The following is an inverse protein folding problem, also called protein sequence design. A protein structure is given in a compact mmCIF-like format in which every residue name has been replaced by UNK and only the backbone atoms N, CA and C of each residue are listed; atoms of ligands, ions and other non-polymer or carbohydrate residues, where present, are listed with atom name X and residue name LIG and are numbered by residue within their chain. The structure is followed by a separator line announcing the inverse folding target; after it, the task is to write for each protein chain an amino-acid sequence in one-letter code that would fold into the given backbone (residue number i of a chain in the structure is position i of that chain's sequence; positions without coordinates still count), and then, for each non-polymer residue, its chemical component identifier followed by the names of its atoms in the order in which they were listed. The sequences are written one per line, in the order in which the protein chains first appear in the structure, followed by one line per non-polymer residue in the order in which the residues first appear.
data_IF_768066994610
#
_entry.id   IF_768066994610
#
_cell.length_a   1.000
_cell.length_b   1.000
_cell.length_c   1.000
_cell.angle_alpha   90.00
_cell.angle_beta   90.00
_cell.angle_gamma   90.00
#
_symmetry.space_group_name_H-M   'P 1'
#
loop_
_entity.id
_entity.type
_entity.pdbx_description
1 polymer ?
#
# COMPACT_ATOMS: atom_id res chain seq x y z
N UNK A 1 -10.38 -17.06 5.84
CA UNK A 1 -10.49 -16.12 5.72
C UNK A 1 -9.88 -14.84 5.36
N UNK A 2 -10.04 -14.30 4.45
CA UNK A 2 -8.72 -12.73 4.40
C UNK A 2 -9.91 -11.69 4.35
N UNK A 3 -9.29 -10.77 4.91
CA UNK A 3 -9.28 -9.53 5.01
C UNK A 3 -9.04 -8.46 3.78
N UNK A 4 -9.93 -8.01 2.71
CA UNK A 4 -9.68 -7.42 1.88
C UNK A 4 -10.39 -5.95 1.90
N UNK A 5 -9.80 -4.85 0.88
CA UNK A 5 -10.65 -3.52 1.27
C UNK A 5 -10.57 -2.92 -0.03
N UNK A 6 -11.80 -2.09 0.14
CA UNK A 6 -12.67 -1.02 -1.05
C UNK A 6 -12.21 0.47 -0.64
N UNK A 7 -10.72 0.84 -0.03
CA UNK A 7 -10.50 1.94 0.22
C UNK A 7 -9.57 2.43 -1.63
N UNK A 8 -9.16 1.66 -2.33
CA UNK A 8 -9.01 1.84 -3.51
C UNK A 8 -10.07 2.25 -4.53
N UNK A 9 -11.21 2.13 -4.10
CA UNK A 9 -12.37 2.18 -5.28
C UNK A 9 -13.02 3.66 -4.73
N UNK A 10 -13.11 3.05 -3.20
CA UNK A 10 -13.80 4.60 -2.15
C UNK A 10 -12.99 6.00 -2.12
N UNK A 11 -11.75 6.08 -3.11
CA UNK A 11 -10.29 7.09 -3.23
C UNK A 11 -11.12 8.03 -3.67
N UNK A 12 -11.59 7.93 -4.81
CA UNK A 12 -12.46 8.67 -6.06
C UNK A 12 -12.91 10.04 -5.56
N UNK A 13 -12.54 11.04 -5.74
CA UNK A 13 -13.21 12.34 -5.29
C UNK A 13 -12.26 12.98 -4.12
N UNK A 14 -12.06 11.91 -3.23
CA UNK A 14 -11.24 12.26 -1.72
C UNK A 14 -9.74 12.60 -1.80
N UNK A 15 -8.83 11.57 -2.72
CA UNK A 15 -7.71 11.34 -2.73
C UNK A 15 -7.13 11.49 -4.26
N UNK A 16 -6.07 12.58 -4.92
CA UNK A 16 -5.73 12.36 -5.88
C UNK A 16 -4.99 11.43 -6.45
N UNK A 17 -4.48 11.00 -5.35
CA UNK A 17 -2.85 9.73 -5.69
C UNK A 17 -3.01 9.08 -4.54
N UNK A 18 -2.16 7.74 -4.86
CA UNK A 18 -2.00 6.94 -3.89
C UNK A 18 -1.15 7.33 -2.62
N UNK A 19 -0.57 8.59 -3.13
CA UNK A 19 0.66 9.14 -1.98
C UNK A 19 -0.07 9.99 -0.94
N UNK A 20 -0.96 10.95 -1.44
CA UNK A 20 -1.86 11.38 -0.49
C UNK A 20 -2.91 10.49 0.48
N UNK A 21 -3.29 9.35 0.08
CA UNK A 21 -3.87 8.52 0.85
C UNK A 21 -2.91 8.17 1.61
N UNK A 22 -1.69 7.55 1.39
CA UNK A 22 -0.66 7.06 2.36
C UNK A 22 -0.77 7.80 3.61
N UNK A 23 -0.55 9.27 2.73
CA UNK A 23 -0.47 10.45 4.00
C UNK A 23 -1.70 10.96 5.27
N UNK A 24 -2.54 10.74 4.68
CA UNK A 24 -4.02 10.48 4.96
C UNK A 24 -4.59 9.53 6.13
N UNK A 25 -3.85 8.24 5.96
CA UNK A 25 -3.97 7.21 6.60
C UNK A 25 -2.93 6.55 7.15
N UNK A 26 -1.57 7.82 7.57
CA UNK A 26 -0.28 7.65 8.40
C UNK A 26 0.31 6.75 8.13
N UNK A 27 0.65 6.23 6.78
CA UNK A 27 1.15 5.09 6.45
C UNK A 27 2.34 5.32 5.45
N UNK A 28 3.68 4.43 5.10
CA UNK A 28 4.39 4.59 4.27
C UNK A 28 3.75 4.41 3.07
N UNK A 29 3.77 4.83 2.00
CA UNK A 29 3.50 4.63 0.40
C UNK A 29 3.65 3.56 0.13
N UNK A 30 4.67 2.92 -0.14
CA UNK A 30 5.33 1.37 -0.13
C UNK A 30 4.42 0.20 0.70
N UNK A 31 3.94 0.82 1.65
CA UNK A 31 2.86 -0.37 2.21
C UNK A 31 1.37 -0.35 1.39
N UNK A 32 1.10 1.10 1.01
CA UNK A 32 -0.05 0.99 0.39
C UNK A 32 -0.05 0.26 -1.01
N UNK A 33 1.30 0.30 -1.51
CA UNK A 33 1.02 -0.01 -3.01
C UNK A 33 1.19 -2.08 -2.78
N UNK A 34 2.02 -2.22 -1.67
CA UNK A 34 2.38 -3.83 -1.50
C UNK A 34 1.21 -4.31 -1.09
N UNK A 35 -0.15 -3.74 -0.17
CA UNK A 35 -1.28 -4.19 -0.05
C UNK A 35 -2.28 -3.68 -1.31
N UNK A 36 -2.17 -2.88 -2.18
CA UNK A 36 -2.57 -3.02 -3.91
C UNK A 36 -1.91 -4.26 -4.36
N UNK A 37 -1.07 -4.56 -4.25
CA UNK A 37 -0.42 -5.66 -5.31
C UNK A 37 -0.64 -6.90 -4.47
N UNK A 38 -1.50 -7.20 -3.65
CA UNK A 38 -1.62 -8.40 -2.79
C UNK A 38 -0.20 -9.23 -1.97
N UNK A 39 1.13 -8.39 -2.19
CA UNK A 39 2.04 -8.60 -1.66
C UNK A 39 1.89 -8.56 -0.13
N UNK A 40 1.26 -7.71 0.81
CA UNK A 40 1.42 -7.88 1.89
C UNK A 40 -0.10 -7.49 2.72
N UNK A 41 -0.22 -8.53 3.39
CA UNK A 41 -1.68 -8.62 4.34
C UNK A 41 -1.94 -7.45 4.90
N UNK A 42 -3.79 -7.05 5.22
CA UNK A 42 -4.15 -5.98 5.86
C UNK A 42 -3.59 -6.25 7.13
N UNK A 43 -3.10 -4.89 8.09
CA UNK A 43 -2.78 -5.03 9.69
C UNK A 43 -3.35 -3.78 10.27
N UNK A 44 -3.41 -3.85 11.28
CA UNK A 44 -3.96 -2.68 12.59
C UNK A 44 -3.75 -1.72 11.88
N UNK A 45 -2.45 -1.10 11.74
CA UNK A 45 -1.92 0.31 11.29
C UNK A 45 -2.74 0.27 9.76
N UNK A 46 -2.85 -0.22 8.95
CA UNK A 46 -3.76 -0.33 7.77
C UNK A 46 -5.34 0.23 8.14
N UNK A 47 -5.83 -0.66 8.66
CA UNK A 47 -7.03 -0.51 9.60
C UNK A 47 -7.45 1.25 10.23
N UNK A 48 -6.73 1.06 11.06
CA UNK A 48 -6.65 2.06 11.94
C UNK A 48 -6.34 3.74 10.84
N UNK A 49 -5.34 3.31 10.25
CA UNK A 49 -4.88 4.46 8.88
C UNK A 49 -6.21 4.51 8.32
N UNK A 50 -7.37 3.96 7.76
CA UNK A 50 -8.03 3.84 6.58
C UNK A 50 -8.82 4.55 7.67
N UNK A 51 -9.77 4.06 8.56
CA UNK A 51 -10.75 4.61 9.55
C UNK A 51 -10.20 6.56 9.45
N UNK A 52 -8.58 6.93 10.00
CA UNK A 52 -8.24 8.26 9.75
C UNK A 52 -8.64 8.47 8.64
N UNK A 53 -8.51 8.31 7.24
CA UNK A 53 -8.66 9.33 5.85
C UNK A 53 -10.03 9.13 5.51
N UNK A 54 -10.27 7.63 6.24
CA UNK A 54 -12.60 7.64 5.86
C UNK A 54 -12.87 7.80 6.82
N UNK A 55 -13.24 9.23 7.40
CA UNK A 55 -13.79 9.39 8.64
C UNK A 55 -15.87 9.00 8.64
N UNK A 56 -16.33 9.05 7.38
CA UNK A 56 -17.50 9.38 7.24
C UNK A 56 -17.67 7.58 6.66
N UNK A 57 -16.91 7.01 6.35
CA UNK A 57 -17.43 5.78 6.00
C UNK A 57 -17.20 4.58 7.37
N UNK A 58 -18.15 3.62 6.94
CA UNK A 58 -18.18 2.61 8.14
C UNK A 58 -17.23 1.76 7.77
N UNK A 59 -16.83 0.68 8.94
CA UNK A 59 -15.63 -0.10 9.09
C UNK A 59 -15.83 -1.50 7.73
N UNK A 60 -17.15 -1.53 7.77
CA UNK A 60 -17.77 -2.65 6.87
C UNK A 60 -18.04 -2.08 5.41
N UNK A 61 -18.02 -0.72 5.30
CA UNK A 61 -17.91 -0.41 4.07
C UNK A 61 -16.09 -0.61 3.45
N UNK A 62 -15.29 -0.23 4.07
CA UNK A 62 -13.93 -0.58 4.25
C UNK A 62 -13.12 -1.56 3.93
N UNK A 63 -13.79 -2.51 4.45
CA UNK A 63 -13.17 -3.94 4.43
C UNK A 63 -13.94 -5.02 4.17
N UNK A 64 -14.02 -5.86 4.23
CA UNK A 64 -15.02 -7.19 3.68
C UNK A 64 -14.17 -8.45 3.82
N UNK A 65 -14.56 -9.41 4.06
CA UNK A 65 -13.87 -10.53 4.11
C UNK A 65 -14.25 -11.71 3.55
N UNK A 66 -13.30 -12.36 2.83
CA UNK A 66 -13.40 -13.28 1.62
C UNK A 66 -13.17 -14.60 1.81
N UNK A 67 -13.57 -15.83 1.24
CA UNK A 67 -12.73 -17.24 1.43
C UNK A 67 -11.90 -17.24 0.38
N UNK A 68 -10.42 -17.88 0.61
CA UNK A 68 -9.62 -18.19 -0.19
C UNK A 68 -10.30 -19.67 -0.73
N UNK A 69 -10.74 -18.72 -2.36
CA UNK A 69 -11.05 -19.26 -3.20
C UNK A 69 -9.59 -19.94 -4.03
N UNK A 70 -8.67 -20.64 -3.84
CA UNK A 70 -7.56 -21.15 -4.52
C UNK A 70 -7.44 -21.02 -5.97
N UNK A 71 -6.40 -19.87 -6.61
CA UNK A 71 -6.35 -19.31 -7.70
C UNK A 71 -6.91 -17.92 -8.65
N UNK A 72 -5.89 -16.75 -8.73
CA UNK A 72 -6.43 -15.94 -9.51
C UNK A 72 -6.85 -15.10 -8.93
N UNK A 73 -5.82 -14.29 -8.78
CA UNK A 73 -5.65 -12.84 -9.37
C UNK A 73 -7.08 -11.61 -9.73
N UNK A 74 -7.46 -11.04 -8.31
CA UNK A 74 -8.75 -10.20 -8.98
C UNK A 74 -8.09 -8.82 -9.00
N UNK A 75 -7.22 -9.02 -9.71
CA UNK A 75 -6.64 -7.34 -10.07
C UNK A 75 -6.69 -6.81 -11.22
N UNK A 76 -7.04 -7.66 -12.26
CA UNK A 76 -7.50 -7.59 -13.70
C UNK A 76 -8.30 -7.16 -14.07
N UNK A 77 -8.85 -5.83 -13.94
CA UNK A 77 -9.23 -4.66 -15.28
C UNK A 77 -9.00 -3.50 -15.35
N UNK A 78 -7.21 -3.61 -15.43
CA UNK A 78 -6.54 -2.48 -15.79
C UNK A 78 -7.19 -2.53 -17.50
N UNK A 79 -8.00 -1.68 -17.78
CA UNK A 79 -7.62 -0.61 -19.32
C UNK A 79 -6.64 -0.01 -18.94
N UNK A 80 -6.02 -0.25 -20.13
CA UNK A 80 -4.62 0.24 -20.80
C UNK A 80 -3.11 -0.80 -20.05
N UNK A 81 -3.51 -1.90 -20.79
CA UNK A 81 -2.48 -2.57 -21.50
C UNK A 81 -1.63 -1.81 -22.18
N UNK A 82 -0.51 -0.81 -22.02
CA UNK A 82 0.82 -0.65 -22.12
C UNK A 82 1.79 0.52 -21.05
N UNK A 83 2.67 0.14 -21.08
CA UNK A 83 3.58 1.20 -20.39
C UNK A 83 3.39 1.11 -18.62
N UNK A 84 3.86 0.21 -17.99
CA UNK A 84 4.25 -0.26 -16.73
C UNK A 84 5.40 -1.30 -15.98
N UNK A 85 6.42 -1.32 -16.83
CA UNK A 85 7.34 -2.52 -16.65
C UNK A 85 8.38 -1.95 -15.71
N UNK A 86 8.57 -0.70 -15.80
CA UNK A 86 9.99 -0.21 -15.07
C UNK A 86 9.10 1.42 -13.99
N UNK A 87 8.64 1.21 -13.39
CA UNK A 87 8.80 2.60 -12.28
C UNK A 87 9.36 2.20 -11.04
N UNK A 88 9.31 1.27 -10.71
CA UNK A 88 10.32 1.05 -9.60
C UNK A 88 11.59 1.03 -9.48
N UNK A 89 12.07 0.89 -10.24
CA UNK A 89 13.73 0.76 -10.73
C UNK A 89 14.06 2.40 -10.97
N UNK A 90 13.62 3.34 -10.63
CA UNK A 90 14.41 4.88 -10.99
C UNK A 90 13.99 5.62 -9.64
N UNK A 91 13.19 5.20 -8.76
CA UNK A 91 13.05 5.90 -7.40
C UNK A 91 14.51 5.42 -6.20
N UNK A 92 14.77 4.30 -6.61
CA UNK A 92 15.82 3.60 -5.90
C UNK A 92 17.50 4.06 -5.75
N UNK A 93 17.85 5.12 -6.85
CA UNK A 93 18.81 5.46 -6.70
C UNK A 93 19.48 6.78 -6.20
N UNK A 94 18.38 7.38 -5.39
CA UNK A 94 18.68 8.70 -4.63
C UNK A 94 19.07 8.63 -3.24
N UNK A 95 19.25 7.26 -3.06
CA UNK A 95 19.44 7.12 -1.06
C UNK A 95 20.90 6.45 -1.17
N UNK A 96 22.02 7.66 -1.51
CA UNK A 96 23.46 7.04 -1.25
C UNK A 96 24.20 7.99 -0.68
N UNK A 97 24.63 7.66 0.81
CA UNK A 97 25.32 7.71 1.99
C UNK A 97 24.77 8.16 3.13
N UNK A 98 24.93 7.24 4.26
CA UNK A 98 26.10 7.64 5.18
C UNK A 98 26.22 6.40 5.69
N UNK A 99 27.67 6.24 5.59
CA UNK A 99 28.35 4.93 6.00
C UNK A 99 28.35 5.25 7.56
N UNK A 100 28.27 4.33 8.64
CA UNK A 100 28.80 4.90 9.73
C UNK A 100 29.68 3.61 10.08
N UNK A 101 30.92 3.52 10.19
CA UNK A 101 31.99 2.48 10.74
C UNK A 101 32.19 3.13 12.45
N UNK A 102 31.32 2.18 13.65
CA UNK A 102 31.69 1.88 14.61
C UNK A 102 32.14 0.59 15.03
N UNK A 103 33.10 0.30 14.99
CA UNK A 103 33.31 -0.53 15.95
C UNK A 103 34.55 -1.15 15.11
N UNK A 104 35.31 -1.11 16.27
CA UNK A 104 36.79 -2.35 17.13
C UNK A 104 37.83 -1.61 17.39
N UNK A 105 38.08 -2.11 18.75
CA UNK A 105 39.63 -1.79 19.24
C UNK A 105 40.40 -2.84 19.18
N UNK A 106 41.66 -2.22 19.52
CA UNK A 106 43.05 -3.19 19.93
C UNK A 106 43.65 -3.37 18.88
N UNK A 107 45.28 -3.58 18.87
CA UNK A 107 46.18 -3.49 19.74
C UNK A 107 46.90 -2.04 19.18
#
# INVERSE_FOLDING_TARGET
MIVKTRIFELRNGNYKNLSQLAHAMGISVSQIYRVREGKRNINQKFIVGAIKAFPEHRLDELFYLTHETGGSNSGEEILSAKSNKYAWERFDLAGKRRDNPLTRHTI
#
